data_IF_313075926892
#
_entry.id   IF_313075926892
#
_cell.length_a   1.000
_cell.length_b   1.000
_cell.length_c   1.000
_cell.angle_alpha   90.00
_cell.angle_beta   90.00
_cell.angle_gamma   90.00
#
_symmetry.space_group_name_H-M   'P 1'
#
loop_
_entity.id
_entity.type
_entity.pdbx_description
1 polymer ?
#
# COMPACT_ATOMS: atom_id res chain seq x y z
N UNK A 1 25.88 5.58 22.11
CA UNK A 1 25.13 6.54 22.27
C UNK A 1 24.79 6.70 20.64
N UNK A 2 23.15 5.69 20.03
CA UNK A 2 23.52 5.78 18.73
C UNK A 2 22.52 7.00 18.36
N UNK A 3 22.91 7.63 17.73
CA UNK A 3 21.91 8.48 17.15
C UNK A 3 20.70 7.83 16.10
N UNK A 4 19.70 8.05 16.26
CA UNK A 4 18.46 7.12 15.14
C UNK A 4 18.17 8.21 14.68
N UNK A 5 18.14 8.54 12.86
CA UNK A 5 17.25 9.51 12.49
C UNK A 5 16.54 8.77 11.75
N UNK A 6 15.51 9.65 10.64
CA UNK A 6 14.44 9.15 9.81
C UNK A 6 13.65 8.15 9.72
N UNK A 7 12.39 8.99 10.48
CA UNK A 7 11.14 8.15 10.77
C UNK A 7 11.07 7.78 9.02
N UNK A 8 10.72 6.15 8.87
CA UNK A 8 10.47 5.64 7.91
C UNK A 8 9.25 5.99 7.55
N UNK A 9 9.05 5.85 6.49
CA UNK A 9 7.27 5.79 5.90
C UNK A 9 6.67 4.75 6.51
N UNK A 10 5.07 4.73 6.77
CA UNK A 10 4.54 3.71 7.50
C UNK A 10 3.46 3.50 7.02
N UNK A 11 2.99 2.03 6.15
CA UNK A 11 2.13 1.89 5.87
C UNK A 11 1.39 0.61 6.47
N UNK A 12 -0.07 1.20 6.50
CA UNK A 12 -1.21 0.58 7.79
C UNK A 12 -2.22 0.00 6.48
N UNK A 13 -2.64 -0.97 6.10
CA UNK A 13 -3.40 -1.85 5.58
C UNK A 13 -4.63 -2.54 6.56
N UNK A 14 -5.89 -1.10 6.33
CA UNK A 14 -7.51 -1.80 7.21
C UNK A 14 -8.07 -2.39 6.09
N UNK A 15 -8.65 -3.54 6.72
CA UNK A 15 -10.06 -4.19 5.91
C UNK A 15 -10.98 -4.14 6.86
N UNK A 16 -11.52 -3.41 6.19
CA UNK A 16 -13.34 -3.17 6.62
C UNK A 16 -14.38 -3.88 7.35
N UNK A 17 -15.15 -3.79 7.71
CA UNK A 17 -15.86 -4.60 8.92
C UNK A 17 -16.66 -4.27 10.22
N UNK A 18 -17.40 -5.64 10.73
CA UNK A 18 -17.39 -5.82 12.14
C UNK A 18 -15.72 -5.34 12.59
N UNK A 19 -15.91 -4.61 13.13
CA UNK A 19 -14.01 -4.42 13.76
C UNK A 19 -13.31 -3.56 12.71
N UNK A 20 -12.34 -2.74 12.07
CA UNK A 20 -11.13 -2.95 11.37
C UNK A 20 -9.88 -4.17 11.70
N UNK A 21 -10.14 -4.78 10.76
CA UNK A 21 -8.94 -5.07 10.99
C UNK A 21 -7.27 -4.76 10.39
N UNK A 22 -6.16 -4.38 11.36
CA UNK A 22 -5.31 -3.57 10.89
C UNK A 22 -3.78 -4.18 10.89
N UNK A 23 -3.09 -4.42 9.94
CA UNK A 23 -1.69 -4.70 9.96
C UNK A 23 -0.81 -3.81 9.19
N UNK A 24 0.10 -3.88 9.58
CA UNK A 24 1.35 -3.13 8.86
C UNK A 24 1.47 -3.34 7.40
N UNK A 25 1.26 -2.76 6.09
CA UNK A 25 2.35 -3.69 5.05
C UNK A 25 3.18 -3.17 4.81
N UNK A 26 4.27 -3.70 3.97
CA UNK A 26 5.42 -3.05 3.47
C UNK A 26 5.71 -2.74 1.82
N UNK A 27 5.97 -1.67 1.76
CA UNK A 27 6.03 -1.37 0.29
C UNK A 27 4.77 -1.44 -0.59
N UNK A 28 3.61 -0.80 -0.28
CA UNK A 28 2.60 -0.95 -1.75
C UNK A 28 3.66 0.47 -2.81
N UNK A 29 3.56 -0.41 -4.23
CA UNK A 29 3.56 0.13 -5.33
C UNK A 29 2.22 0.86 -5.90
N UNK A 30 2.26 1.86 -6.26
CA UNK A 30 1.43 2.64 -7.17
C UNK A 30 1.36 2.09 -8.60
N UNK A 31 0.58 1.06 -9.00
CA UNK A 31 0.82 0.69 -10.63
C UNK A 31 0.19 1.78 -11.41
N UNK A 32 -0.95 2.48 -11.22
CA UNK A 32 -1.57 3.75 -11.92
C UNK A 32 -2.23 4.28 -11.14
N UNK A 33 -2.98 5.69 -12.11
CA UNK A 33 -4.02 6.28 -11.73
C UNK A 33 -4.76 6.04 -10.01
N UNK A 34 -5.59 4.45 -10.38
CA UNK A 34 -6.30 3.85 -9.22
C UNK A 34 -6.15 2.37 -8.96
N UNK A 35 -4.79 2.33 -8.75
CA UNK A 35 -4.18 1.01 -8.81
C UNK A 35 -3.15 1.13 -7.94
N UNK A 36 -3.31 0.44 -6.75
CA UNK A 36 -2.00 -0.19 -6.05
C UNK A 36 -1.80 -1.60 -6.09
N UNK A 37 -0.36 -2.02 -6.02
CA UNK A 37 -0.06 -3.51 -5.65
C UNK A 37 0.34 -3.61 -4.07
N UNK A 38 0.36 -4.91 -3.45
CA UNK A 38 0.96 -4.32 -2.52
C UNK A 38 0.84 -6.46 -2.18
N UNK A 39 1.91 -7.03 -1.65
CA UNK A 39 2.14 -8.77 -1.40
C UNK A 39 2.10 -8.95 -0.18
N UNK A 40 1.26 -9.72 0.36
CA UNK A 40 0.81 -10.62 1.40
C UNK A 40 1.49 -11.77 1.57
N UNK A 41 2.01 -12.14 3.03
CA UNK A 41 2.33 -13.76 3.00
C UNK A 41 1.11 -14.42 3.45
N UNK A 42 1.11 -15.75 2.89
CA UNK A 42 -0.09 -16.65 3.37
C UNK A 42 -0.39 -17.00 4.94
N UNK A 43 0.79 -17.36 5.37
CA UNK A 43 0.11 -17.26 6.70
C UNK A 43 -0.49 -16.26 7.99
N UNK A 44 -0.99 -14.96 6.96
CA UNK A 44 -1.87 -13.79 7.27
C UNK A 44 -2.81 -14.51 6.76
N UNK A 45 -3.96 -13.99 8.36
CA UNK A 45 -5.59 -14.28 8.28
C UNK A 45 -6.82 -13.41 7.20
N UNK A 46 -5.05 -12.37 6.74
CA UNK A 46 -5.62 -11.05 5.95
C UNK A 46 -5.99 -11.63 4.42
N UNK A 47 -5.10 -12.45 4.23
CA UNK A 47 -6.09 -12.94 2.85
C UNK A 47 -7.31 -13.66 2.85
N UNK A 48 -7.18 -14.53 3.73
CA UNK A 48 -8.40 -15.02 4.22
C UNK A 48 -10.02 -14.43 4.39
N UNK A 49 -9.70 -12.99 4.86
CA UNK A 49 -10.56 -11.74 5.46
C UNK A 49 -10.45 -11.19 3.99
N UNK A 50 -9.65 -11.05 3.32
CA UNK A 50 -9.92 -10.23 1.89
C UNK A 50 -10.79 -11.11 0.63
N UNK A 51 -10.84 -12.00 0.49
CA UNK A 51 -11.63 -13.19 0.22
C UNK A 51 -13.36 -13.13 0.50
N UNK A 52 -13.40 -13.15 2.23
CA UNK A 52 -14.79 -12.72 2.68
C UNK A 52 -15.03 -11.34 2.11
N UNK A 53 -14.34 -10.37 2.24
CA UNK A 53 -14.55 -9.04 2.54
C UNK A 53 -13.46 -8.01 1.65
N UNK A 54 -13.36 -7.67 0.15
CA UNK A 54 -12.62 -6.93 -0.18
C UNK A 54 -12.73 -5.62 0.02
N UNK A 55 -13.43 -5.14 0.55
CA UNK A 55 -12.90 -3.63 1.20
C UNK A 55 -12.11 -3.26 2.36
N UNK A 56 -11.27 -2.31 1.56
CA UNK A 56 -9.95 -1.93 2.30
C UNK A 56 -9.84 -0.51 2.58
N UNK A 57 -8.87 -0.20 3.18
CA UNK A 57 -8.18 1.24 3.79
C UNK A 57 -7.10 1.42 3.44
N UNK A 58 -6.41 1.78 2.61
CA UNK A 58 -4.64 1.62 3.01
C UNK A 58 -4.45 3.22 3.44
N UNK A 59 -3.36 3.03 4.66
CA UNK A 59 -3.52 4.27 5.33
C UNK A 59 -1.88 4.51 4.80
N UNK A 60 -1.19 5.68 4.37
CA UNK A 60 0.12 5.89 3.86
C UNK A 60 0.39 7.29 5.07
N UNK A 61 1.54 7.25 5.54
CA UNK A 61 2.15 8.51 6.66
C UNK A 61 3.78 8.16 6.07
N UNK A 62 4.19 9.57 5.93
CA UNK A 62 5.12 10.04 5.71
C UNK A 62 5.38 11.90 5.33
N UNK A 63 6.86 12.03 5.28
CA UNK A 63 6.71 13.72 5.17
C UNK A 63 5.99 14.55 5.20
N UNK A 64 5.40 14.70 3.86
CA UNK A 64 4.72 15.53 3.44
C UNK A 64 3.61 14.73 2.81
N UNK A 65 3.08 13.63 3.52
CA UNK A 65 2.29 12.62 3.28
C UNK A 65 1.25 11.95 4.25
N UNK A 66 0.46 12.44 3.91
CA UNK A 66 -0.75 11.52 5.56
C UNK A 66 -2.36 11.39 4.61
N UNK A 67 -2.64 10.33 3.96
CA UNK A 67 -3.58 9.95 3.42
C UNK A 67 -4.33 8.75 3.56
N UNK A 68 -5.70 8.39 3.68
CA UNK A 68 -6.16 6.92 3.34
C UNK A 68 -6.80 6.65 2.08
N UNK A 69 -6.19 5.68 1.42
CA UNK A 69 -6.99 5.19 0.12
C UNK A 69 -7.77 4.40 0.47
N UNK A 70 -9.15 4.56 -0.08
CA UNK A 70 -10.42 3.61 0.35
C UNK A 70 -10.72 2.73 -0.83
N UNK A 71 -10.84 1.12 -0.98
CA UNK A 71 -11.08 0.92 -2.50
C UNK A 71 -11.53 -0.73 -1.85
N UNK A 72 -11.28 -1.61 -3.33
CA UNK A 72 -11.33 -2.74 -3.33
C UNK A 72 -10.22 -3.39 -3.56
N UNK A 73 -9.83 -4.74 -2.72
CA UNK A 73 -8.79 -5.39 -2.90
C UNK A 73 -8.76 -6.78 -3.59
N UNK A 74 -8.28 -7.75 -4.27
CA UNK A 74 -8.61 -8.67 -4.61
C UNK A 74 -6.76 -9.39 -4.97
N UNK A 75 -6.70 -10.61 -4.43
CA UNK A 75 -5.99 -11.05 -5.53
C UNK A 75 -5.57 -11.62 -6.73
N UNK A 76 -4.82 -11.17 -7.32
CA UNK A 76 -4.19 -11.16 -9.07
C UNK A 76 -2.88 -12.62 -9.05
N UNK A 77 -2.53 -12.85 -7.90
CA UNK A 77 -1.82 -14.26 -8.22
C UNK A 77 -1.43 -14.64 -6.77
N UNK A 78 -2.24 -15.85 -6.79
CA UNK A 78 -1.81 -16.78 -5.35
C UNK A 78 -0.21 -16.69 -5.17
N UNK A 79 0.85 -16.65 -5.71
CA UNK A 79 2.26 -17.03 -6.00
C UNK A 79 2.79 -16.11 -6.29
N UNK A 80 3.74 -15.36 -5.83
CA UNK A 80 4.49 -14.38 -6.94
C UNK A 80 6.06 -14.86 -7.00
N UNK A 81 6.52 -14.44 -8.45
CA UNK A 81 8.18 -15.38 -8.77
C UNK A 81 8.75 -14.59 -8.00
N UNK A 82 9.57 -15.80 -7.54
CA UNK A 82 10.88 -15.85 -6.68
C UNK A 82 10.32 -15.50 -5.03
N UNK A 83 8.84 -15.29 -4.90
CA UNK A 83 8.55 -15.41 -3.27
C UNK A 83 7.12 -15.72 -3.39
N UNK A 84 7.52 -17.36 -3.16
CA UNK A 84 6.36 -18.30 -3.41
C UNK A 84 5.23 -18.37 -2.56
N UNK A 85 5.89 -17.84 -1.08
CA UNK A 85 4.82 -18.08 -0.01
C UNK A 85 4.08 -16.48 0.38
N UNK A 86 4.12 -15.44 -0.77
CA UNK A 86 3.28 -14.42 -0.78
C UNK A 86 2.63 -14.53 -2.17
N UNK A 87 1.10 -13.72 -2.02
CA UNK A 87 0.00 -13.60 -2.95
C UNK A 87 0.34 -12.19 -3.11
N UNK A 88 0.56 -12.15 -4.94
CA UNK A 88 0.34 -10.60 -5.21
C UNK A 88 -1.66 -9.81 -5.28
N UNK A 89 -1.47 -8.69 -4.38
CA UNK A 89 -2.94 -8.28 -4.28
C UNK A 89 -2.69 -6.66 -4.94
N UNK A 90 -4.16 -6.40 -5.77
CA UNK A 90 -4.41 -5.56 -6.15
C UNK A 90 -5.38 -4.78 -5.37
N UNK A 91 -5.06 -3.49 -5.24
CA UNK A 91 -6.34 -2.24 -4.60
C UNK A 91 -6.70 -2.08 -5.91
N UNK A 92 -8.03 -1.68 -6.08
CA UNK A 92 -8.61 -0.34 -7.11
C UNK A 92 -9.17 0.77 -5.89
N UNK A 93 -8.22 1.78 -5.98
CA UNK A 93 -8.95 2.87 -5.33
C UNK A 93 -9.81 3.72 -6.13
N UNK A 94 -11.49 3.93 -4.97
CA UNK A 94 -12.26 4.92 -5.38
C UNK A 94 -11.99 5.87 -4.59
N UNK A 95 -11.47 6.17 -3.14
CA UNK A 95 -11.59 7.42 -2.78
C UNK A 95 -10.05 7.81 -2.20
N UNK A 96 -9.82 8.94 -1.90
CA UNK A 96 -8.09 9.02 -0.90
C UNK A 96 -8.77 10.28 0.10
N UNK A 97 -8.74 10.14 1.31
CA UNK A 97 -9.19 11.36 2.31
C UNK A 97 -7.43 11.65 2.33
N UNK A 98 -7.02 13.36 2.40
CA UNK A 98 -6.23 13.62 2.49
C UNK A 98 -6.13 14.13 4.08
N UNK A 99 -5.24 14.11 4.50
CA UNK A 99 -6.02 13.94 6.24
C UNK A 99 -4.48 15.13 7.10
N UNK A 100 -3.59 15.79 5.62
CA UNK A 100 -3.07 16.69 5.98
C UNK A 100 -3.29 18.48 6.63
N UNK A 101 -3.26 18.98 7.84
CA UNK A 101 -4.30 19.96 7.99
C UNK A 101 -4.09 21.24 7.42
N UNK A 102 -5.57 21.28 6.82
CA UNK A 102 -5.62 22.80 6.06
C UNK A 102 -5.81 22.41 4.44
N UNK A 103 -6.40 21.01 4.12
CA UNK A 103 -6.36 20.98 2.93
C UNK A 103 -7.71 20.80 2.26
N UNK A 104 -7.91 22.14 1.41
CA UNK A 104 -9.62 22.15 1.10
C UNK A 104 -10.57 21.04 0.45
N UNK A 105 -11.57 21.34 1.19
CA UNK A 105 -13.05 20.35 0.77
C UNK A 105 -13.03 20.83 -0.86
N UNK A 106 -12.34 19.87 -1.60
CA UNK A 106 -12.77 19.90 -2.80
C UNK A 106 -12.64 18.63 -3.84
N UNK A 107 -13.90 18.49 -4.54
CA UNK A 107 -13.74 17.51 -5.55
C UNK A 107 -12.72 17.19 -6.27
N UNK A 108 -12.23 16.10 -6.25
CA UNK A 108 -10.73 15.85 -5.83
C UNK A 108 -9.97 14.85 -6.30
N UNK A 109 -10.50 13.64 -7.11
CA UNK A 109 -9.88 12.88 -7.22
C UNK A 109 -8.90 13.06 -8.13
N UNK A 110 -8.55 13.44 -8.62
CA UNK A 110 -7.25 13.41 -9.62
C UNK A 110 -5.96 14.13 -8.75
N UNK A 111 -6.80 15.63 -7.69
CA UNK A 111 -5.93 15.79 -6.43
C UNK A 111 -5.64 14.79 -5.80
N UNK A 112 -6.12 14.34 -5.40
CA UNK A 112 -6.02 13.29 -4.24
C UNK A 112 -5.06 11.96 -4.60
N UNK A 113 -5.48 11.70 -6.33
CA UNK A 113 -4.43 10.79 -7.00
C UNK A 113 -3.34 11.21 -6.97
N UNK A 114 -2.55 12.69 -7.19
CA UNK A 114 -1.47 13.41 -7.16
C UNK A 114 -0.78 12.78 -5.42
N UNK A 115 -1.38 12.56 -4.60
CA UNK A 115 -1.03 12.18 -2.82
C UNK A 115 -0.57 10.73 -3.48
N UNK A 116 -1.00 9.72 -3.95
CA UNK A 116 -0.62 8.91 -4.30
C UNK A 116 1.15 8.66 -5.25
N UNK A 117 1.45 9.92 -6.05
CA UNK A 117 2.73 9.74 -6.53
C UNK A 117 3.64 9.47 -6.01
N UNK A 118 3.62 9.60 -4.56
CA UNK A 118 5.05 9.53 -3.15
C UNK A 118 4.98 8.01 -3.56
N UNK A 119 3.79 7.13 -3.70
CA UNK A 119 4.08 5.48 -3.76
C UNK A 119 5.04 4.72 -4.59
N UNK A 120 5.51 5.96 -6.05
CA UNK A 120 6.71 6.24 -6.87
C UNK A 120 7.56 6.08 -6.58
N UNK A 121 7.64 7.57 -5.56
CA UNK A 121 9.23 7.19 -5.23
C UNK A 121 10.09 5.93 -4.66
N UNK A 122 8.82 5.14 -3.55
CA UNK A 122 9.17 3.81 -3.40
C UNK A 122 9.45 2.51 -4.27
N UNK A 123 8.72 2.39 -5.24
CA UNK A 123 9.19 2.00 -6.29
C UNK A 123 10.70 1.97 -6.49
N UNK A 124 11.42 3.15 -6.28
CA UNK A 124 13.25 3.09 -6.35
C UNK A 124 13.59 1.99 -5.62
N UNK A 125 13.05 2.09 -4.15
CA UNK A 125 13.64 1.24 -3.07
C UNK A 125 13.67 -0.26 -3.84
N UNK A 126 12.46 -0.70 -3.79
CA UNK A 126 12.05 -2.21 -4.67
C UNK A 126 12.89 -2.55 -5.61
N UNK A 127 13.86 -2.16 -6.63
CA UNK A 127 14.95 -2.66 -7.76
C UNK A 127 16.25 -2.85 -6.98
N UNK A 128 16.56 -2.34 -5.44
CA UNK A 128 17.89 -3.38 -5.19
C UNK A 128 17.06 -4.85 -5.01
N UNK A 129 15.93 -5.39 -4.74
CA UNK A 129 15.69 -6.79 -4.64
C UNK A 129 16.15 -7.58 -5.98
N UNK A 130 16.13 -7.16 -6.90
CA UNK A 130 16.23 -7.83 -8.49
C UNK A 130 17.69 -7.49 -9.15
N UNK A 131 18.90 -7.32 -8.52
CA UNK A 131 19.63 -6.37 -9.72
C UNK A 131 20.88 -7.50 -8.98
N UNK A 132 21.01 -8.54 -7.89
CA UNK A 132 21.86 -9.48 -7.79
C UNK A 132 22.03 -10.67 -8.19
N UNK A 133 21.44 -10.93 -9.19
CA UNK A 133 21.70 -12.33 -10.40
C UNK A 133 21.92 -12.33 -11.44
N UNK A 134 22.61 -10.80 -11.65
CA UNK A 134 23.87 -10.95 -12.60
C UNK A 134 24.47 -10.21 -12.44
N UNK A 135 25.98 -11.31 -11.97
CA UNK A 135 27.24 -11.28 -12.22
C UNK A 135 28.08 -12.53 -12.38
N UNK A 136 28.47 -12.76 -13.54
CA UNK A 136 28.96 -13.78 -13.83
C UNK A 136 30.33 -14.54 -13.36
#
# INVERSE_FOLDING_TARGET
MLDAPAWADEELLAQLGEGPHVIPVSAPVRADHRTILLSLHHSRDSLARLRARPEVALLILGDDVACTARGSARVVSERMSGASDYAAVEIRVTDVDDHRAGAPDGDGLAHRVRILESLAAIRRRCQVAGATSQTR
#
